data_IF_043836549983
#
_entry.id   IF_043836549983
#
_cell.length_a   1.000
_cell.length_b   1.000
_cell.length_c   1.000
_cell.angle_alpha   90.00
_cell.angle_beta   90.00
_cell.angle_gamma   90.00
#
_symmetry.space_group_name_H-M   'P 1'
#
loop_
_entity.id
_entity.type
_entity.pdbx_description
1 polymer ?
#
# COMPACT_ATOMS: atom_id res chain seq x y z
N UNK A 1 -25.71 8.03 23.36
CA UNK A 1 -25.62 8.68 23.99
C UNK A 1 -23.28 8.27 22.87
N UNK A 2 -23.23 9.42 22.59
CA UNK A 2 -21.99 9.58 22.18
C UNK A 2 -20.96 9.42 23.44
N UNK A 3 -19.92 8.09 23.28
CA UNK A 3 -18.88 8.06 23.94
C UNK A 3 -17.74 8.95 23.70
N UNK A 4 -17.71 9.89 24.75
CA UNK A 4 -16.64 10.90 24.40
C UNK A 4 -15.46 10.27 24.07
N UNK A 5 -14.31 9.84 23.14
CA UNK A 5 -13.57 9.63 23.01
C UNK A 5 -12.51 11.04 23.44
N UNK A 6 -11.93 10.34 24.66
CA UNK A 6 -10.87 10.78 25.10
C UNK A 6 -9.64 10.92 24.22
N UNK A 7 -9.15 12.25 23.59
CA UNK A 7 -7.85 12.46 23.20
C UNK A 7 -6.72 11.62 23.73
N UNK A 8 -6.66 10.83 22.72
CA UNK A 8 -5.52 9.61 23.16
C UNK A 8 -3.96 10.68 23.53
N UNK A 9 -3.43 10.53 24.80
CA UNK A 9 -2.34 11.05 25.50
C UNK A 9 -1.35 10.38 24.33
N UNK A 10 -0.32 11.19 23.83
CA UNK A 10 0.90 10.68 23.07
C UNK A 10 1.89 10.35 24.15
N UNK A 11 2.48 8.88 23.78
CA UNK A 11 3.44 8.25 24.23
C UNK A 11 5.13 7.82 23.55
N UNK A 12 5.39 8.85 23.21
CA UNK A 12 6.63 9.26 22.16
C UNK A 12 7.51 8.27 22.57
N UNK A 13 7.83 8.14 23.57
CA UNK A 13 8.81 7.51 24.69
C UNK A 13 8.59 5.70 24.10
N UNK A 14 7.03 5.28 24.80
CA UNK A 14 6.99 4.14 24.50
C UNK A 14 6.82 3.58 23.40
N UNK A 15 6.39 4.33 22.10
CA UNK A 15 6.83 3.97 20.47
C UNK A 15 8.16 3.79 20.29
N UNK A 16 8.88 4.86 20.71
CA UNK A 16 10.53 4.47 20.14
C UNK A 16 11.28 3.11 21.01
N UNK A 17 10.59 2.78 22.40
CA UNK A 17 11.29 1.60 22.74
C UNK A 17 10.26 0.61 22.29
N UNK A 18 9.15 0.69 21.77
CA UNK A 18 8.72 -0.86 21.05
C UNK A 18 9.77 -0.98 19.61
N UNK A 19 9.66 0.46 18.76
CA UNK A 19 10.32 0.20 17.94
C UNK A 19 11.92 0.19 18.16
N UNK A 20 12.26 0.20 19.22
CA UNK A 20 13.30 -0.62 19.18
C UNK A 20 13.54 -1.80 19.38
N UNK A 21 12.26 -2.57 20.05
CA UNK A 21 12.26 -3.74 20.27
C UNK A 21 12.24 -4.83 19.07
N UNK A 22 10.94 -4.03 17.99
CA UNK A 22 11.21 -4.31 16.44
C UNK A 22 12.14 -4.60 15.87
N UNK A 23 13.02 -3.24 15.86
CA UNK A 23 14.54 -3.29 15.48
C UNK A 23 15.47 -4.33 15.58
N UNK A 24 15.29 -4.97 16.62
CA UNK A 24 16.44 -5.83 17.29
C UNK A 24 16.01 -6.94 16.85
N UNK A 25 14.93 -7.24 16.20
CA UNK A 25 14.57 -8.50 15.48
C UNK A 25 15.49 -8.26 13.96
N UNK A 26 15.32 -9.59 13.21
CA UNK A 26 16.17 -9.35 12.08
C UNK A 26 14.91 -8.35 10.82
N UNK A 27 15.92 -7.69 10.22
CA UNK A 27 15.55 -6.54 9.39
C UNK A 27 14.31 -7.11 8.19
N UNK A 28 13.66 -6.05 7.56
CA UNK A 28 12.97 -6.42 6.76
C UNK A 28 13.50 -7.00 5.28
N UNK A 29 14.80 -6.80 4.95
CA UNK A 29 15.49 -6.82 3.58
C UNK A 29 16.11 -8.49 4.01
N UNK A 30 16.11 -9.30 5.29
CA UNK A 30 16.75 -10.41 5.40
C UNK A 30 15.29 -11.43 5.85
N UNK A 31 14.42 -11.08 4.89
CA UNK A 31 13.28 -11.95 5.35
C UNK A 31 13.77 -13.80 4.81
N UNK A 32 13.18 -14.59 5.68
CA UNK A 32 12.79 -15.67 5.05
C UNK A 32 11.73 -16.20 4.18
N UNK A 33 11.21 -16.44 2.70
CA UNK A 33 10.23 -16.74 2.29
C UNK A 33 9.79 -18.14 3.53
N UNK A 34 8.56 -17.61 4.21
CA UNK A 34 7.84 -18.69 5.16
C UNK A 34 6.88 -17.81 5.83
N UNK A 35 5.29 -18.80 6.16
CA UNK A 35 4.18 -17.87 6.77
C UNK A 35 3.97 -19.04 8.29
N UNK A 36 4.83 -20.03 7.99
CA UNK A 36 4.52 -20.70 9.63
C UNK A 36 4.66 -20.44 10.74
N UNK A 37 5.81 -19.17 11.28
CA UNK A 37 6.17 -18.49 11.99
C UNK A 37 4.46 -17.51 12.60
N UNK A 38 4.21 -16.64 11.16
CA UNK A 38 3.45 -15.76 11.51
C UNK A 38 2.26 -16.80 11.81
N UNK A 39 1.49 -17.38 11.06
CA UNK A 39 0.06 -18.76 11.51
C UNK A 39 0.48 -19.18 12.69
N UNK A 40 1.69 -18.97 13.28
CA UNK A 40 1.70 -19.98 14.61
C UNK A 40 1.34 -19.09 15.67
N UNK A 41 1.83 -17.51 15.66
CA UNK A 41 1.47 -16.27 16.27
C UNK A 41 -0.02 -16.05 16.34
N UNK A 42 -0.03 -16.41 15.00
CA UNK A 42 -1.52 -15.52 15.11
C UNK A 42 -2.38 -16.71 15.73
N UNK A 43 -2.73 -17.67 15.51
CA UNK A 43 -3.25 -19.03 16.37
C UNK A 43 -3.17 -19.41 17.57
N UNK A 44 -1.71 -18.97 18.31
CA UNK A 44 -1.68 -18.79 19.56
C UNK A 44 -2.59 -17.33 19.87
N UNK A 45 -2.81 -16.17 19.26
CA UNK A 45 -3.51 -15.02 19.88
C UNK A 45 -5.30 -15.18 19.31
N UNK A 46 -5.76 -16.36 18.81
CA UNK A 46 -7.20 -16.89 19.13
C UNK A 46 -7.51 -16.41 17.59
N UNK A 47 -6.12 -16.33 16.31
CA UNK A 47 -6.75 -16.44 14.71
C UNK A 47 -7.05 -15.16 14.74
N UNK A 48 -6.80 -14.05 15.32
CA UNK A 48 -7.11 -12.65 15.08
C UNK A 48 -6.53 -12.26 13.93
N UNK A 49 -6.09 -12.66 13.01
CA UNK A 49 -6.03 -12.16 11.23
C UNK A 49 -7.45 -12.78 11.07
N UNK A 50 -8.05 -13.24 11.10
CA UNK A 50 -9.77 -13.11 10.75
C UNK A 50 -10.84 -12.15 11.63
N UNK A 51 -10.44 -11.60 12.14
CA UNK A 51 -11.12 -10.76 12.89
C UNK A 51 -12.39 -10.23 12.50
N UNK A 52 -11.93 -9.61 10.75
CA UNK A 52 -12.78 -9.03 9.78
C UNK A 52 -12.52 -9.22 8.34
N UNK A 53 -13.30 -9.01 7.21
CA UNK A 53 -12.88 -9.37 5.97
C UNK A 53 -11.81 -8.61 5.18
N UNK A 54 -11.23 -8.88 4.55
CA UNK A 54 -9.72 -8.40 4.42
C UNK A 54 -10.03 -7.87 2.56
N UNK A 55 -9.77 -6.98 2.54
CA UNK A 55 -9.26 -6.18 0.94
C UNK A 55 -7.63 -6.49 1.04
N UNK A 56 -6.87 -7.45 0.41
CA UNK A 56 -5.45 -7.40 0.38
C UNK A 56 -5.02 -7.15 -1.24
N UNK A 57 -3.85 -6.29 -0.85
CA UNK A 57 -2.89 -5.43 -2.04
C UNK A 57 -1.42 -5.99 -2.39
N UNK A 58 -1.26 -6.08 -3.85
CA UNK A 58 0.10 -6.26 -3.86
C UNK A 58 0.14 -5.72 -5.00
N UNK A 59 1.69 -5.64 -5.73
CA UNK A 59 2.07 -4.58 -6.88
C UNK A 59 3.83 -4.50 -6.53
N UNK A 60 4.35 -3.38 -7.66
CA UNK A 60 5.39 -3.05 -7.79
C UNK A 60 5.42 -1.75 -7.09
N UNK A 61 4.27 -1.11 -7.76
CA UNK A 61 4.01 0.24 -7.95
C UNK A 61 2.77 0.76 -7.31
N UNK A 62 2.15 2.14 -6.68
CA UNK A 62 0.99 2.42 -6.40
C UNK A 62 0.02 1.58 -5.44
N UNK A 63 0.94 0.17 -4.51
CA UNK A 63 -0.08 0.34 -3.22
C UNK A 63 -0.33 0.42 -2.32
N UNK A 64 0.48 1.38 -1.74
CA UNK A 64 -0.13 2.49 -0.86
C UNK A 64 -1.26 3.58 -1.28
N UNK A 65 -1.00 4.17 -2.45
CA UNK A 65 -2.00 5.38 -2.56
C UNK A 65 -3.39 4.81 -2.98
N UNK A 66 -3.56 3.18 -3.37
CA UNK A 66 -4.75 2.56 -3.82
C UNK A 66 -5.30 2.41 -2.27
N UNK A 67 -4.28 1.73 -1.62
CA UNK A 67 -4.91 1.03 -0.18
C UNK A 67 -5.46 2.62 0.65
N UNK A 68 -4.94 3.33 0.82
CA UNK A 68 -5.42 5.05 1.31
C UNK A 68 -6.81 5.34 0.39
N UNK A 69 -6.89 5.39 -0.79
CA UNK A 69 -8.01 5.26 -1.33
C UNK A 69 -9.13 4.62 -1.07
N UNK A 70 -9.44 3.63 -1.11
CA UNK A 70 -10.21 1.92 -0.96
C UNK A 70 -10.09 2.86 0.72
N UNK A 71 -9.24 2.79 1.55
CA UNK A 71 -9.64 3.01 2.79
C UNK A 71 -10.97 4.29 2.67
N UNK A 72 -10.21 5.38 2.09
CA UNK A 72 -11.12 6.77 2.22
C UNK A 72 -12.58 6.62 1.42
N UNK A 73 -12.77 5.62 0.50
CA UNK A 73 -13.95 5.64 0.44
C UNK A 73 -14.73 4.72 0.81
N UNK A 74 -14.00 3.28 1.49
CA UNK A 74 -15.19 2.83 3.05
C UNK A 74 -15.43 3.79 3.57
N UNK A 75 -14.61 4.54 3.84
CA UNK A 75 -14.89 5.55 5.44
C UNK A 75 -15.86 6.04 4.71
N UNK A 76 -16.07 6.60 3.77
CA UNK A 76 -17.22 7.61 2.89
C UNK A 76 -18.94 6.38 3.00
N UNK A 77 -18.62 5.75 3.36
CA UNK A 77 -19.40 4.55 3.11
C UNK A 77 -20.01 3.61 5.01
N UNK A 78 -19.00 4.77 6.01
CA UNK A 78 -19.69 4.52 6.55
C UNK A 78 -19.06 3.35 7.46
N UNK A 79 -17.90 2.43 6.94
CA UNK A 79 -17.47 1.40 7.83
C UNK A 79 -16.02 2.04 8.68
N UNK A 80 -16.29 1.28 9.47
CA UNK A 80 -14.67 1.32 10.37
C UNK A 80 -13.37 0.93 10.15
N UNK A 81 -12.30 1.45 9.24
CA UNK A 81 -11.53 0.81 8.47
C UNK A 81 -10.45 0.55 9.53
N UNK A 82 -9.63 -1.20 9.25
CA UNK A 82 -8.44 -1.24 9.51
C UNK A 82 -6.88 -1.06 8.30
N UNK A 83 -6.31 -0.10 8.03
CA UNK A 83 -5.30 -0.23 7.26
C UNK A 83 -3.83 -0.76 7.52
N UNK A 84 -2.97 -1.85 7.10
CA UNK A 84 -1.39 -1.87 7.26
C UNK A 84 -0.73 -1.51 5.72
N UNK A 85 -0.08 -0.99 5.93
CA UNK A 85 0.94 -0.41 4.64
C UNK A 85 2.30 -0.08 5.53
N UNK A 86 3.56 -0.40 4.12
CA UNK A 86 4.39 -0.09 4.16
C UNK A 86 5.69 0.53 3.53
N UNK A 87 6.24 1.31 3.49
CA UNK A 87 7.19 1.37 5.06
C UNK A 87 6.39 2.69 5.61
N UNK A 88 6.42 3.62 6.30
CA UNK A 88 6.16 5.00 7.51
C UNK A 88 6.82 5.69 6.57
N UNK A 89 7.17 7.13 6.71
CA UNK A 89 7.83 8.19 6.94
C UNK A 89 8.56 8.93 8.20
N UNK A 90 7.62 8.73 8.95
CA UNK A 90 8.00 9.49 10.33
C UNK A 90 8.01 8.27 11.38
N UNK A 91 6.70 8.21 11.61
CA UNK A 91 6.39 6.93 12.93
C UNK A 91 5.80 5.86 12.13
N UNK A 92 6.71 4.81 13.03
CA UNK A 92 5.94 3.12 13.03
C UNK A 92 4.73 3.12 13.19
N UNK A 93 3.82 4.09 14.06
CA UNK A 93 2.73 3.99 13.56
C UNK A 93 1.58 4.02 12.37
N UNK A 94 2.38 4.77 11.77
CA UNK A 94 1.78 5.00 10.67
C UNK A 94 1.75 3.62 9.56
N UNK A 95 1.88 2.53 10.35
CA UNK A 95 2.05 1.30 9.42
C UNK A 95 0.60 0.84 9.98
N UNK A 96 0.22 1.42 11.14
CA UNK A 96 -1.32 0.51 11.18
C UNK A 96 -2.06 1.93 11.47
N UNK A 97 -2.97 1.76 10.79
CA UNK A 97 -4.18 2.60 10.78
C UNK A 97 -5.58 2.42 11.21
N UNK A 98 -6.33 3.05 12.16
CA UNK A 98 -7.95 2.80 12.25
C UNK A 98 -8.47 4.09 11.41
N UNK A 99 -9.45 4.05 10.83
CA UNK A 99 -10.30 5.40 10.56
C UNK A 99 -9.72 6.23 9.69
N UNK A 100 -8.20 5.93 9.02
CA UNK A 100 -7.33 6.90 8.41
C UNK A 100 -6.80 7.36 8.71
N UNK A 101 -6.30 7.40 10.59
CA UNK A 101 -5.47 7.61 11.54
C UNK A 101 -4.52 7.01 11.85
N UNK A 102 -3.36 7.13 11.79
CA UNK A 102 -1.65 6.24 12.73
C UNK A 102 -2.89 5.77 14.13
N UNK A 103 -2.41 4.66 14.27
CA UNK A 103 -2.85 3.98 16.12
C UNK A 103 -2.64 4.44 16.46
N UNK A 104 -3.57 5.27 17.47
CA UNK A 104 -2.63 6.09 19.06
C UNK A 104 -1.83 5.39 19.84
N UNK A 105 -0.93 5.74 20.16
CA UNK A 105 0.55 5.59 20.63
C UNK A 105 0.36 4.78 21.50
N UNK A 106 -0.62 5.14 22.77
CA UNK A 106 -1.18 3.87 23.72
C UNK A 106 -1.66 2.63 23.33
N UNK A 107 -2.74 2.39 22.40
CA UNK A 107 -3.38 1.48 21.73
C UNK A 107 -1.49 0.58 21.39
N UNK A 108 -1.12 0.97 20.42
CA UNK A 108 0.03 0.83 19.87
C UNK A 108 0.96 -0.09 21.15
N UNK A 109 1.43 0.49 22.08
CA UNK A 109 2.21 0.07 23.30
C UNK A 109 1.83 -0.73 23.52
N UNK A 110 0.37 -0.60 24.57
CA UNK A 110 -0.21 -1.41 25.24
C UNK A 110 -0.38 -2.77 24.28
N UNK A 111 -1.18 -2.64 22.96
CA UNK A 111 -1.29 -4.50 22.20
C UNK A 111 0.14 -5.00 22.27
N UNK A 112 1.61 -4.29 22.24
CA UNK A 112 2.65 -4.39 21.80
C UNK A 112 2.68 -5.46 23.14
N UNK A 113 3.02 -4.77 24.24
CA UNK A 113 3.07 -5.68 25.81
C UNK A 113 2.20 -6.75 26.00
N UNK A 114 1.42 -6.57 25.55
CA UNK A 114 0.21 -7.85 25.58
C UNK A 114 0.37 -8.85 24.78
N UNK A 115 0.66 -8.56 23.18
CA UNK A 115 1.25 -9.92 22.78
C UNK A 115 2.32 -10.54 22.66
N UNK A 116 3.65 -9.41 23.22
CA UNK A 116 5.26 -9.81 23.52
C UNK A 116 5.24 -11.29 23.87
N UNK A 117 4.76 -11.50 25.18
CA UNK A 117 5.10 -12.86 25.66
C UNK A 117 4.45 -13.96 24.47
N UNK A 118 3.60 -13.65 23.94
CA UNK A 118 3.03 -14.70 22.76
C UNK A 118 4.10 -14.77 21.68
N UNK A 119 4.46 -13.71 21.15
CA UNK A 119 5.62 -13.77 20.36
C UNK A 119 7.38 -14.64 20.38
N UNK A 120 6.91 -14.27 22.12
CA UNK A 120 8.89 -14.68 22.47
C UNK A 120 8.42 -16.19 22.34
N UNK A 121 7.34 -17.24 23.32
CA UNK A 121 6.80 -18.18 23.02
C UNK A 121 7.25 -19.17 21.66
N UNK A 122 6.76 -18.34 20.30
CA UNK A 122 6.86 -18.32 19.50
C UNK A 122 8.29 -18.55 18.63
N UNK A 123 8.94 -17.55 19.26
CA UNK A 123 10.93 -17.31 19.00
C UNK A 123 11.61 -18.74 19.89
N UNK A 124 11.06 -18.75 20.70
CA UNK A 124 11.30 -19.85 21.84
C UNK A 124 11.34 -21.65 20.99
N UNK A 125 10.00 -21.94 20.47
CA UNK A 125 9.43 -22.87 19.79
C UNK A 125 10.41 -23.14 18.41
N UNK A 126 10.44 -22.08 17.68
CA UNK A 126 11.33 -22.07 16.01
C UNK A 126 12.80 -22.44 16.38
N UNK A 127 13.20 -21.35 17.63
CA UNK A 127 14.96 -21.34 18.27
C UNK A 127 15.30 -23.02 18.50
N UNK A 128 14.12 -23.60 19.40
CA UNK A 128 14.31 -25.01 19.56
C UNK A 128 14.45 -26.19 18.19
N UNK A 129 13.77 -25.59 17.19
CA UNK A 129 13.58 -26.40 15.60
C UNK A 129 14.88 -25.75 14.61
N UNK A 130 16.07 -25.00 15.83
CA UNK A 130 17.27 -24.33 14.82
C UNK A 130 16.67 -23.58 13.37
N UNK A 131 15.04 -22.68 13.76
CA UNK A 131 14.99 -21.74 12.64
C UNK A 131 14.71 -20.27 13.15
N UNK A 132 15.08 -19.66 12.59
CA UNK A 132 14.79 -18.09 12.54
C UNK A 132 14.03 -17.72 13.58
N UNK A 133 14.13 -16.87 14.53
CA UNK A 133 12.60 -16.34 15.73
C UNK A 133 11.76 -15.24 14.40
N UNK A 134 10.53 -14.49 14.78
CA UNK A 134 10.11 -13.72 14.16
C UNK A 134 10.97 -12.41 13.61
N UNK A 135 10.36 -12.03 12.72
CA UNK A 135 11.60 -11.17 12.04
C UNK A 135 11.05 -9.41 12.69
N UNK A 136 11.08 -8.44 11.86
CA UNK A 136 10.31 -7.22 11.96
C UNK A 136 8.99 -7.17 11.15
N UNK A 137 9.13 -7.18 10.16
CA UNK A 137 7.81 -7.40 9.75
C UNK A 137 6.60 -8.51 10.02
N UNK A 138 7.06 -9.50 10.53
CA UNK A 138 6.12 -10.87 10.62
C UNK A 138 5.77 -10.60 12.10
N UNK A 139 6.89 -9.94 12.82
CA UNK A 139 6.26 -9.38 14.38
C UNK A 139 5.44 -8.07 14.02
N UNK A 140 5.26 -7.31 13.12
CA UNK A 140 4.59 -5.81 13.41
C UNK A 140 2.83 -6.19 12.15
N UNK A 141 3.26 -7.30 11.33
CA UNK A 141 1.96 -7.78 10.84
C UNK A 141 1.25 -8.42 11.94
N UNK A 142 1.35 -9.36 12.82
CA UNK A 142 0.97 -9.63 14.14
C UNK A 142 0.68 -8.98 14.86
N UNK A 143 1.28 -7.73 15.36
CA UNK A 143 0.77 -6.46 15.85
C UNK A 143 -0.58 -5.84 15.16
N UNK A 144 -0.50 -5.66 14.14
CA UNK A 144 -1.71 -5.26 13.43
C UNK A 144 -2.17 -6.02 13.44
N UNK A 145 -2.50 -7.19 13.36
CA UNK A 145 -3.83 -7.94 13.31
C UNK A 145 -4.47 -8.00 14.71
N UNK A 146 -3.05 -7.93 15.81
CA UNK A 146 -4.03 -7.96 17.07
C UNK A 146 -4.91 -6.47 17.57
N UNK A 147 -4.05 -5.48 17.04
CA UNK A 147 -4.99 -3.82 16.73
C UNK A 147 -6.02 -4.31 16.48
N UNK A 148 -6.18 -4.76 15.23
CA UNK A 148 -7.56 -4.96 14.23
C UNK A 148 -8.49 -5.46 14.88
N UNK A 149 -8.09 -6.47 16.29
CA UNK A 149 -9.03 -7.40 16.52
C UNK A 149 -9.35 -6.69 17.91
N UNK A 150 -8.40 -6.08 18.30
CA UNK A 150 -8.67 -5.37 19.77
C UNK A 150 -9.69 -4.07 19.72
N UNK A 151 -9.16 -3.76 18.57
CA UNK A 151 -9.97 -2.18 18.43
C UNK A 151 -11.13 -2.56 17.00
N UNK A 152 -12.36 -3.03 17.08
CA UNK A 152 -12.90 -4.17 16.10
C UNK A 152 -13.38 -2.98 14.50
N UNK A 153 -12.55 -3.51 13.73
CA UNK A 153 -13.06 -2.96 12.47
C UNK A 153 -14.18 -3.81 11.85
N UNK A 154 -14.99 -2.99 10.39
CA UNK A 154 -15.89 -3.67 9.59
C UNK A 154 -15.16 -4.47 8.36
N UNK A 155 -13.80 -3.22 8.51
CA UNK A 155 -12.76 -4.33 7.11
C UNK A 155 -11.32 -3.68 7.15
N UNK A 156 -10.74 -4.49 7.14
CA UNK A 156 -9.26 -4.38 6.76
C UNK A 156 -8.30 -4.50 5.51
N UNK A 157 -8.01 -3.83 5.50
CA UNK A 157 -6.53 -3.12 3.83
C UNK A 157 -5.40 -3.48 4.29
N UNK A 158 -4.91 -4.19 3.52
CA UNK A 158 -3.45 -5.08 3.65
C UNK A 158 -2.65 -4.67 2.58
N UNK A 159 -2.01 -4.07 3.14
CA UNK A 159 -0.54 -3.91 1.76
C UNK A 159 0.39 -4.46 2.16
N UNK A 160 0.53 -5.69 1.11
CA UNK A 160 2.21 -6.49 0.94
C UNK A 160 3.08 -5.78 1.13
N UNK A 161 4.21 -6.18 1.89
CA UNK A 161 5.58 -5.62 2.01
C UNK A 161 6.01 -6.06 0.91
N UNK A 162 6.62 -7.69 0.37
CA UNK A 162 7.36 -7.89 -0.65
C UNK A 162 6.30 -9.14 -0.85
N UNK A 163 6.82 -9.50 -2.68
CA UNK A 163 5.99 -10.39 -3.58
C UNK A 163 4.54 -10.33 -3.14
N UNK A 164 4.26 -11.60 -2.11
CA UNK A 164 3.06 -12.43 -2.39
C UNK A 164 2.18 -13.38 -1.70
N UNK A 165 2.72 -14.41 -2.34
CA UNK A 165 2.28 -15.64 -1.79
C UNK A 165 3.22 -16.12 -0.29
N UNK A 166 4.28 -15.63 0.15
CA UNK A 166 5.00 -15.68 0.87
C UNK A 166 5.05 -14.47 2.32
N UNK A 167 4.51 -13.33 1.92
CA UNK A 167 4.38 -12.35 2.97
C UNK A 167 3.47 -12.67 3.81
N UNK A 168 3.88 -12.28 4.83
CA UNK A 168 3.33 -12.57 6.20
C UNK A 168 1.88 -12.09 6.26
N UNK A 169 1.51 -11.01 5.27
CA UNK A 169 0.23 -10.46 5.46
C UNK A 169 -0.88 -11.59 4.62
N UNK A 170 -0.34 -12.59 4.19
CA UNK A 170 -1.28 -13.29 3.22
C UNK A 170 -1.87 -14.91 4.28
N UNK A 171 -1.43 -14.70 5.53
CA UNK A 171 -2.00 -15.66 6.41
C UNK A 171 -3.38 -15.01 6.36
N UNK A 172 -3.43 -13.63 5.99
CA UNK A 172 -5.04 -13.48 5.35
C UNK A 172 -5.43 -13.84 4.72
N UNK A 173 -7.23 -14.27 5.13
CA UNK A 173 -7.94 -14.86 3.81
C UNK A 173 -8.82 -13.61 3.07
N UNK A 174 -8.14 -13.05 2.10
CA UNK A 174 -8.29 -11.54 1.53
C UNK A 174 -9.56 -12.23 0.32
N UNK A 175 -10.70 -11.22 0.62
CA UNK A 175 -11.82 -11.64 0.28
C UNK A 175 -11.80 -10.80 -1.27
N UNK A 176 -11.31 -9.63 -1.66
CA UNK A 176 -10.87 -8.87 -2.69
C UNK A 176 -9.45 -8.78 -2.88
N UNK A 177 -8.44 -9.44 -3.38
CA UNK A 177 -6.73 -9.37 -4.17
C UNK A 177 -7.21 -8.62 -4.98
N UNK A 178 -5.76 -7.29 -5.06
CA UNK A 178 -6.05 -6.14 -5.92
C UNK A 178 -4.63 -6.38 -6.03
N UNK A 179 -4.18 -6.37 -7.54
CA UNK A 179 -3.14 -6.16 -7.75
C UNK A 179 -2.17 -4.44 -8.85
N UNK A 180 -1.80 -4.35 -8.22
CA UNK A 180 -1.44 -2.99 -8.67
C UNK A 180 -0.44 -3.10 -9.51
N UNK A 181 0.12 -2.16 -10.49
CA UNK A 181 0.87 -2.31 -11.78
C UNK A 181 2.31 -3.23 -11.50
N UNK A 182 2.03 -3.99 -11.74
CA UNK A 182 4.03 -5.70 -11.44
C UNK A 182 5.22 -4.97 -12.42
N UNK A 183 6.07 -4.71 -12.23
CA UNK A 183 7.14 -3.99 -12.69
C UNK A 183 8.46 -5.11 -12.26
N UNK A 184 9.81 -5.15 -12.76
CA UNK A 184 10.76 -5.18 -12.50
C UNK A 184 11.40 -4.55 -11.14
N UNK A 185 10.99 -5.28 -9.99
CA UNK A 185 11.79 -4.62 -8.43
C UNK A 185 11.85 -5.66 -7.66
N UNK A 186 12.54 -6.34 -6.42
CA UNK A 186 13.15 -6.55 -6.02
C UNK A 186 13.83 -8.39 -6.45
N UNK A 187 14.41 -8.15 -7.22
CA UNK A 187 14.61 -9.24 -9.02
C UNK A 187 15.76 -10.31 -8.01
N UNK A 188 16.30 -9.67 -6.77
CA UNK A 188 17.21 -10.82 -5.57
C UNK A 188 16.30 -11.96 -4.88
N UNK A 189 14.98 -11.00 -4.52
CA UNK A 189 13.87 -12.09 -3.74
C UNK A 189 12.74 -12.48 -5.01
N UNK A 190 12.18 -12.14 -5.42
CA UNK A 190 11.29 -12.25 -6.23
C UNK A 190 11.39 -12.71 -7.94
N UNK A 191 13.25 -12.98 -8.26
CA UNK A 191 13.27 -13.40 -9.18
C UNK A 191 13.40 -12.56 -10.45
N UNK A 192 13.72 -12.68 -11.76
CA UNK A 192 14.61 -11.98 -12.82
C UNK A 192 13.89 -11.32 -13.59
N UNK A 193 12.77 -11.93 -13.73
CA UNK A 193 11.26 -11.81 -14.62
C UNK A 193 10.16 -11.21 -14.03
N UNK A 194 9.46 -10.68 -15.40
CA UNK A 194 8.47 -10.71 -14.74
C UNK A 194 6.99 -11.84 -14.32
N UNK A 195 7.27 -12.66 -15.30
CA UNK A 195 6.63 -13.99 -15.10
C UNK A 195 6.57 -14.50 -13.54
N UNK A 196 8.13 -14.26 -12.90
CA UNK A 196 8.12 -15.02 -11.95
C UNK A 196 7.73 -13.51 -10.37
N UNK A 197 7.75 -12.94 -10.94
CA UNK A 197 7.37 -11.66 -9.82
C UNK A 197 5.54 -11.90 -9.91
N UNK A 198 5.19 -12.03 -10.95
CA UNK A 198 3.73 -12.05 -11.39
C UNK A 198 3.51 -12.94 -10.48
N UNK A 199 4.01 -14.38 -10.50
CA UNK A 199 3.95 -15.67 -10.07
C UNK A 199 3.68 -15.30 -8.47
N UNK A 200 4.85 -14.64 -7.86
CA UNK A 200 4.83 -14.59 -6.17
C UNK A 200 3.54 -13.90 -6.06
N UNK A 201 3.35 -12.80 -7.02
CA UNK A 201 2.02 -11.50 -6.22
C UNK A 201 0.82 -12.32 -6.45
N UNK A 202 0.76 -13.57 -7.44
CA UNK A 202 -0.72 -14.16 -8.00
C UNK A 202 -1.00 -14.73 -6.62
N UNK A 203 0.21 -15.17 -5.44
CA UNK A 203 0.04 -15.86 -4.29
C UNK A 203 -1.32 -15.21 -3.12
N UNK A 204 -1.38 -14.02 -3.68
CA UNK A 204 -2.75 -13.13 -2.58
C UNK A 204 -3.93 -13.88 -3.16
N UNK A 205 -4.25 -14.37 -4.44
CA UNK A 205 -5.64 -14.75 -4.94
C UNK A 205 -5.88 -15.76 -4.05
N UNK A 206 -7.96 -15.43 -3.46
CA UNK A 206 -8.08 -16.59 -2.63
C UNK A 206 -8.86 -17.31 -3.32
N UNK A 207 -9.04 -18.78 -2.83
CA UNK A 207 -10.36 -19.49 -3.31
C UNK A 207 -11.70 -18.34 -3.18
N UNK A 208 -12.49 -19.03 -4.71
CA UNK A 208 -13.58 -17.86 -4.41
C UNK A 208 -13.60 -16.53 -4.13
N UNK A 209 -12.66 -16.16 -4.27
CA UNK A 209 -12.52 -14.56 -3.65
C UNK A 209 -12.63 -13.58 -5.43
N UNK A 210 -12.35 -12.22 -5.31
CA UNK A 210 -12.51 -11.40 -6.32
C UNK A 210 -11.03 -11.02 -6.84
N UNK A 211 -10.50 -10.83 -8.29
CA UNK A 211 -9.04 -10.50 -8.30
C UNK A 211 -9.52 -8.70 -8.99
N UNK A 212 -9.21 -7.61 -8.36
CA UNK A 212 -8.74 -6.80 -9.52
C UNK A 212 -7.37 -6.32 -9.55
N UNK A 213 -7.34 -6.27 -10.94
CA UNK A 213 -5.74 -6.27 -11.83
C UNK A 213 -5.94 -4.86 -12.42
N UNK A 214 -4.75 -3.72 -12.02
CA UNK A 214 -4.03 -3.23 -13.04
C UNK A 214 -3.94 -3.16 -14.32
N UNK A 215 -4.49 -2.37 -14.96
CA UNK A 215 -3.63 -2.63 -16.41
C UNK A 215 -1.87 -3.44 -16.15
N UNK A 216 -1.79 -4.80 -17.13
CA UNK A 216 -0.75 -5.29 -17.24
C UNK A 216 -0.21 -5.67 -18.07
N UNK A 217 1.02 -6.14 -18.46
CA UNK A 217 2.20 -7.05 -19.45
C UNK A 217 1.15 -7.81 -19.90
N UNK A 218 0.93 -8.69 -21.29
CA UNK A 218 0.32 -9.49 -21.31
C UNK A 218 0.78 -10.81 -20.73
N UNK A 219 1.75 -11.38 -20.12
CA UNK A 219 2.66 -12.20 -19.68
C UNK A 219 1.88 -11.81 -18.00
N UNK A 220 2.24 -10.98 -17.34
CA UNK A 220 1.43 -11.09 -16.28
C UNK A 220 0.07 -10.80 -16.24
N UNK A 221 -0.66 -10.38 -17.04
CA UNK A 221 -2.08 -10.39 -16.76
C UNK A 221 -2.71 -11.89 -17.37
N UNK A 222 -1.80 -12.87 -18.08
CA UNK A 222 -2.13 -14.33 -18.71
C UNK A 222 -1.86 -15.08 -16.77
N UNK A 223 -0.79 -14.87 -16.29
CA UNK A 223 -0.72 -15.68 -14.94
C UNK A 223 -1.77 -15.49 -13.69
N UNK A 224 -2.24 -13.92 -13.99
CA UNK A 224 -2.98 -13.57 -13.28
C UNK A 224 -4.48 -14.30 -13.30
N UNK A 225 -4.78 -13.72 -14.97
CA UNK A 225 -5.95 -14.76 -15.14
C UNK A 225 -6.08 -16.10 -15.02
N UNK A 226 -5.28 -16.68 -14.89
CA UNK A 226 -5.04 -18.26 -14.83
C UNK A 226 -5.03 -18.63 -13.73
N UNK A 227 -4.31 -17.86 -12.71
CA UNK A 227 -4.70 -18.06 -11.08
C UNK A 227 -6.07 -17.83 -10.53
N UNK A 228 -6.91 -16.72 -11.05
CA UNK A 228 -8.00 -16.25 -10.59
C UNK A 228 -8.93 -17.48 -10.73
N UNK A 229 -8.68 -17.63 -12.19
CA UNK A 229 -9.59 -19.56 -12.84
C UNK A 229 -9.10 -20.80 -11.68
N UNK A 230 -8.25 -20.90 -11.51
CA UNK A 230 -7.43 -21.90 -10.62
C UNK A 230 -8.18 -21.78 -9.50
N UNK A 231 -8.28 -20.70 -8.93
CA UNK A 231 -8.78 -20.28 -7.60
C UNK A 231 -10.28 -20.54 -7.50
N UNK A 232 -11.04 -20.25 -8.43
CA UNK A 232 -12.32 -19.86 -8.88
C UNK A 232 -12.64 -18.54 -8.93
N UNK A 233 -11.65 -17.17 -8.72
CA UNK A 233 -12.01 -16.39 -8.24
C UNK A 233 -13.02 -15.52 -9.40
N UNK A 234 -13.59 -14.87 -9.05
CA UNK A 234 -14.21 -13.98 -10.07
C UNK A 234 -12.83 -12.66 -10.04
N UNK A 235 -13.02 -12.26 -11.41
CA UNK A 235 -11.70 -10.78 -11.75
C UNK A 235 -12.11 -9.75 -12.78
N UNK A 236 -11.70 -8.92 -13.08
CA UNK A 236 -11.54 -7.99 -13.66
C UNK A 236 -10.12 -6.92 -13.50
N UNK A 237 -9.84 -6.53 -14.80
CA UNK A 237 -9.16 -5.99 -15.71
C UNK A 237 -9.26 -4.38 -15.98
N UNK A 238 -7.96 -3.70 -15.37
CA UNK A 238 -8.46 -2.34 -16.10
C UNK A 238 -8.26 -1.88 -17.41
N UNK A 239 -8.78 -1.09 -17.91
CA UNK A 239 -8.99 -1.00 -19.61
C UNK A 239 -9.88 -2.50 -20.27
N UNK A 240 -10.20 -3.17 -19.75
CA UNK A 240 -11.25 -4.12 -19.73
C UNK A 240 -13.03 -4.11 -19.41
N UNK A 241 -13.13 -4.23 -17.57
CA UNK A 241 -14.39 -3.99 -16.91
C UNK A 241 -14.34 -3.35 -16.78
N UNK A 242 -12.89 -1.83 -16.11
CA UNK A 242 -13.17 -0.50 -15.09
C UNK A 242 -11.83 0.17 -16.08
N UNK A 243 -11.70 1.62 -15.25
CA UNK A 243 -10.95 2.65 -16.18
C UNK A 243 -11.33 3.87 -15.95
N UNK A 244 -10.19 4.55 -16.36
CA UNK A 244 -10.10 6.00 -16.07
C UNK A 244 -10.86 6.27 -17.53
N UNK A 245 -11.62 6.56 -17.76
CA UNK A 245 -12.57 7.63 -18.62
C UNK A 245 -12.12 8.66 -19.38
N UNK A 246 -12.26 9.71 -18.54
CA UNK A 246 -11.80 11.26 -18.98
C UNK A 246 -10.87 11.40 -17.70
N UNK A 247 -10.00 12.58 -17.90
CA UNK A 247 -9.09 12.78 -17.04
C UNK A 247 -8.45 14.58 -17.02
N UNK A 248 -8.79 15.28 -16.65
CA UNK A 248 -8.49 16.89 -17.03
C UNK A 248 -7.53 17.12 -15.32
N UNK A 249 -6.11 17.98 -15.71
CA UNK A 249 -5.65 18.75 -14.77
C UNK A 249 -6.51 19.48 -14.26
N UNK A 250 -6.76 19.56 -12.55
CA UNK A 250 -7.17 20.57 -12.30
C UNK A 250 -6.17 21.38 -10.85
N UNK A 251 -6.29 22.32 -10.39
CA UNK A 251 -5.96 22.76 -9.35
C UNK A 251 -5.57 22.52 -8.07
N UNK A 252 -4.33 21.59 -7.51
CA UNK A 252 -4.38 20.94 -6.24
C UNK A 252 -4.33 19.02 -6.72
N UNK A 253 -4.67 19.23 -7.87
CA UNK A 253 -5.25 17.71 -8.48
C UNK A 253 -5.51 17.54 -9.58
N UNK A 254 -6.03 16.63 -9.85
CA UNK A 254 -7.22 16.30 -11.28
C UNK A 254 -8.85 16.21 -10.62
N UNK A 255 -9.64 16.09 -12.23
CA UNK A 255 -10.81 15.18 -12.34
C UNK A 255 -11.14 14.49 -12.93
N UNK A 256 -11.75 13.73 -12.88
CA UNK A 256 -12.08 12.04 -13.25
C UNK A 256 -13.17 11.96 -13.58
N UNK A 257 -13.63 11.23 -14.50
CA UNK A 257 -14.42 10.38 -15.26
C UNK A 257 -14.23 8.75 -14.44
N UNK A 258 -14.52 7.60 -13.83
CA UNK A 258 -14.11 6.91 -14.10
C UNK A 258 -15.34 5.89 -14.28
N UNK A 259 -15.06 4.83 -14.95
CA UNK A 259 -15.85 3.67 -14.90
C UNK A 259 -15.54 2.71 -14.03
N UNK A 260 -16.43 1.91 -13.23
CA UNK A 260 -16.53 1.02 -11.93
C UNK A 260 -16.91 -0.29 -12.64
N UNK A 261 -17.29 -1.56 -11.87
CA UNK A 261 -17.50 -2.43 -12.24
C UNK A 261 -18.45 -2.42 -13.18
N UNK A 262 -19.75 -1.71 -12.06
CA UNK A 262 -21.55 -1.62 -11.68
C UNK A 262 -22.07 -0.45 -12.29
N UNK A 263 -21.06 0.95 -12.80
CA UNK A 263 -21.15 2.22 -12.92
C UNK A 263 -20.41 3.19 -13.35
N UNK A 264 -20.90 4.25 -13.84
CA UNK A 264 -19.81 5.55 -14.35
C UNK A 264 -20.11 6.46 -13.16
N UNK A 265 -18.75 7.07 -12.75
CA UNK A 265 -19.08 8.11 -11.78
C UNK A 265 -18.24 9.11 -12.28
N UNK A 266 -18.39 10.54 -13.04
CA UNK A 266 -17.75 11.69 -13.34
C UNK A 266 -17.65 12.42 -12.78
N UNK A 267 -16.90 13.55 -12.73
CA UNK A 267 -16.71 14.52 -11.59
C UNK A 267 -16.24 14.32 -10.42
N UNK A 268 -15.21 12.99 -10.65
CA UNK A 268 -14.42 12.80 -9.37
C UNK A 268 -13.42 14.07 -9.47
N UNK A 269 -12.98 14.74 -8.13
CA UNK A 269 -12.22 15.28 -7.71
C UNK A 269 -11.10 14.68 -6.96
N UNK A 270 -9.77 14.05 -7.25
CA UNK A 270 -8.53 13.62 -6.84
C UNK A 270 -7.63 14.70 -6.88
N UNK A 271 -7.48 15.04 -5.31
CA UNK A 271 -6.21 16.11 -4.37
C UNK A 271 -5.02 15.45 -4.98
N UNK A 272 -4.44 14.29 -6.18
CA UNK A 272 -3.35 13.97 -6.07
C UNK A 272 -3.19 13.97 -7.68
N UNK A 273 -1.90 14.20 -7.84
CA UNK A 273 -1.32 14.66 -9.42
C UNK A 273 -0.77 13.44 -10.13
N UNK A 274 -0.80 13.37 -11.39
CA UNK A 274 -0.35 12.32 -12.50
C UNK A 274 -1.36 11.47 -13.07
N UNK A 275 -1.31 10.84 -13.83
CA UNK A 275 -2.06 9.95 -14.05
C UNK A 275 -2.09 8.52 -13.77
N UNK A 276 -1.17 8.33 -13.22
CA UNK A 276 -0.65 6.73 -12.26
C UNK A 276 -1.91 7.05 -11.11
N UNK A 277 -2.13 8.14 -10.28
CA UNK A 277 -2.94 8.09 -9.55
C UNK A 277 -4.35 8.27 -9.79
N UNK A 278 -4.97 8.44 -11.04
CA UNK A 278 -5.62 8.39 -11.60
C UNK A 278 -6.52 6.86 -11.94
N UNK A 279 -5.39 5.94 -12.24
CA UNK A 279 -4.68 4.47 -12.52
C UNK A 279 -5.52 3.90 -11.34
N UNK A 280 -4.48 4.63 -10.14
CA UNK A 280 -4.97 3.99 -8.39
C UNK A 280 -5.99 4.31 -8.31
N UNK A 281 -6.58 5.40 -8.46
CA UNK A 281 -8.35 5.40 -7.97
C UNK A 281 -9.30 4.88 -8.95
N UNK A 282 -8.98 4.42 -10.60
CA UNK A 282 -9.61 3.80 -11.17
C UNK A 282 -9.75 2.02 -10.14
N UNK A 283 -8.79 1.78 -10.12
CA UNK A 283 -8.48 -0.19 -9.06
C UNK A 283 -9.03 0.15 -7.53
N UNK A 284 -9.12 1.50 -6.84
CA UNK A 284 -9.61 1.69 -5.63
C UNK A 284 -10.91 1.12 -5.90
N UNK A 285 -11.89 2.05 -6.91
CA UNK A 285 -13.18 1.85 -6.78
C UNK A 285 -13.48 0.67 -7.25
N UNK A 286 -12.86 0.13 -8.07
CA UNK A 286 -13.05 -1.46 -8.64
C UNK A 286 -12.89 -2.55 -7.18
N UNK A 287 -11.84 -2.03 -6.17
CA UNK A 287 -12.42 -2.67 -5.21
C UNK A 287 -13.00 -2.45 -3.88
N UNK A 288 -13.37 -1.46 -4.38
CA UNK A 288 -14.38 -1.22 -3.20
C UNK A 288 -15.69 -1.80 -3.94
N UNK A 289 -16.18 -1.52 -4.93
CA UNK A 289 -17.33 -1.73 -6.01
C UNK A 289 -17.36 -3.70 -5.82
N UNK A 290 -16.02 -4.56 -5.71
CA UNK A 290 -16.06 -5.93 -5.66
C UNK A 290 -15.86 -6.49 -4.19
N UNK A 291 -15.72 -5.37 -3.08
CA UNK A 291 -15.69 -5.59 -2.00
C UNK A 291 -17.34 -5.65 -1.22
N UNK A 292 -18.25 -4.86 -2.37
CA UNK A 292 -20.04 -4.62 -2.15
C UNK A 292 -20.63 -5.78 -3.01
N UNK A 293 -19.78 -6.44 -3.48
CA UNK A 293 -19.84 -7.59 -4.49
C UNK A 293 -19.70 -7.21 -6.09
N UNK A 294 -20.09 -6.05 -6.15
CA UNK A 294 -19.54 -5.88 -7.72
C UNK A 294 -20.55 -5.76 -8.54
N UNK A 295 -21.83 -6.31 -8.24
CA UNK A 295 -23.09 -6.25 -9.32
C UNK A 295 -23.90 -4.71 -9.10
N UNK A 296 -23.58 -4.33 -8.18
CA UNK A 296 -24.05 -2.45 -8.12
C UNK A 296 -23.25 -1.50 -7.96
N UNK A 297 -23.32 -0.72 -8.54
CA UNK A 297 -23.32 0.81 -8.80
C UNK A 297 -22.81 0.99 -6.92
N UNK A 298 -22.03 1.92 -6.94
CA UNK A 298 -22.19 3.09 -5.09
C UNK A 298 -22.84 4.29 -5.42
N UNK A 299 -23.17 4.32 -4.29
CA UNK A 299 -23.81 5.80 -4.10
C UNK A 299 -22.87 6.98 -4.90
N UNK A 300 -23.31 7.56 -5.92
CA UNK A 300 -22.42 8.64 -6.56
C UNK A 300 -21.74 9.91 -5.58
N UNK A 301 -22.23 10.27 -5.16
CA UNK A 301 -22.02 11.42 -3.56
C UNK A 301 -21.20 10.71 -2.93
N UNK A 302 -21.10 9.30 -2.58
CA UNK A 302 -20.51 8.41 -1.41
C UNK A 302 -19.28 8.76 -1.99
N UNK A 303 -19.42 8.24 -3.18
CA UNK A 303 -17.75 7.96 -4.31
C UNK A 303 -17.37 9.92 -4.12
N UNK A 304 -17.79 10.60 -4.47
CA UNK A 304 -17.13 11.85 -5.12
C UNK A 304 -16.37 12.37 -3.28
N UNK A 305 -17.59 12.20 -2.21
CA UNK A 305 -16.83 12.56 -1.02
C UNK A 305 -15.16 12.13 -0.69
N UNK A 306 -15.49 10.60 -0.63
CA UNK A 306 -14.57 9.29 -0.53
C UNK A 306 -13.16 10.27 -1.25
N UNK A 307 -13.24 10.36 -2.26
CA UNK A 307 -12.18 10.76 -3.33
C UNK A 307 -11.62 12.08 -2.74
N UNK A 308 -12.98 12.88 -2.71
CA UNK A 308 -11.98 14.41 -2.08
C UNK A 308 -10.99 14.65 -0.94
N UNK A 309 -12.16 13.27 -0.14
CA UNK A 309 -10.65 13.30 1.04
C UNK A 309 -9.25 12.51 1.49
N UNK A 310 -8.98 11.91 -0.32
CA UNK A 310 -7.62 11.37 0.02
C UNK A 310 -6.59 12.09 0.18
N UNK A 311 -6.06 11.66 1.52
CA UNK A 311 -4.77 12.13 0.93
C UNK A 311 -3.41 10.85 0.97
N UNK A 312 -2.16 10.99 0.89
CA UNK A 312 -1.22 10.41 -0.06
C UNK A 312 0.74 11.04 0.33
N UNK A 313 1.00 11.08 1.76
CA UNK A 313 1.80 11.85 1.86
C UNK A 313 3.09 10.58 1.37
N UNK A 314 4.41 11.98 1.26
CA UNK A 314 5.20 11.60 0.10
C UNK A 314 4.71 11.06 -1.25
N UNK A 315 3.45 11.63 -1.78
CA UNK A 315 3.39 11.22 -2.93
C UNK A 315 3.12 12.73 -3.94
N UNK A 316 4.01 13.15 -4.57
CA UNK A 316 4.31 14.74 -5.22
C UNK A 316 3.38 15.50 -3.90
N UNK A 317 4.04 15.45 -3.10
CA UNK A 317 3.33 16.49 -1.69
C UNK A 317 3.64 17.65 -1.71
N UNK A 318 2.96 18.45 -2.09
CA UNK A 318 3.38 20.25 -1.51
C UNK A 318 3.92 20.26 -0.44
N UNK A 319 4.71 20.51 0.06
CA UNK A 319 5.29 21.35 1.44
C UNK A 319 5.07 22.37 1.95
N UNK A 320 5.49 23.31 1.01
CA UNK A 320 5.54 24.36 0.71
C UNK A 320 5.22 24.81 -0.40
N UNK A 321 4.67 25.96 -0.70
CA UNK A 321 4.35 27.11 -2.19
C UNK A 321 5.05 27.90 -2.33
N UNK A 322 6.62 28.46 -1.53
CA UNK A 322 7.55 29.30 -2.07
C UNK A 322 8.56 29.12 -0.70
N UNK A 323 9.56 29.39 -1.58
CA UNK A 323 9.61 28.48 -2.50
C UNK A 323 8.95 27.17 -2.67
N UNK A 324 8.47 26.83 -4.36
CA UNK A 324 7.49 25.41 -4.16
C UNK A 324 8.97 24.34 -3.63
N UNK A 325 8.58 23.25 -2.77
CA UNK A 325 9.08 22.27 -2.44
C UNK A 325 7.92 20.80 -2.38
N UNK A 326 8.62 20.03 -2.69
CA UNK A 326 7.47 19.10 -3.23
C UNK A 326 8.26 17.89 -2.92
N UNK A 327 7.80 16.78 -1.85
CA UNK A 327 8.23 15.62 -1.39
C UNK A 327 7.25 14.18 -2.78
N UNK A 328 8.36 13.06 -2.92
CA UNK A 328 7.51 12.06 -3.53
C UNK A 328 8.90 11.17 -2.87
N UNK A 329 8.41 9.93 -2.73
CA UNK A 329 8.72 8.41 -2.11
C UNK A 329 9.44 7.39 -3.30
N UNK A 330 9.31 7.91 -4.58
CA UNK A 330 9.56 7.15 -5.70
C UNK A 330 11.24 6.53 -5.34
N UNK A 331 11.14 5.36 -5.73
CA UNK A 331 12.46 4.55 -5.22
C UNK A 331 13.13 3.75 -6.68
N UNK A 332 12.45 3.61 -7.44
CA UNK A 332 12.34 2.34 -8.82
C UNK A 332 12.44 3.25 -9.76
N UNK A 333 13.20 3.22 -11.18
CA UNK A 333 13.36 3.92 -12.22
C UNK A 333 11.98 3.90 -12.94
N UNK A 334 10.65 2.59 -12.49
CA UNK A 334 9.34 3.58 -13.05
C UNK A 334 8.62 3.92 -12.13
N UNK A 335 8.55 4.19 -10.70
CA UNK A 335 8.38 5.29 -9.85
C UNK A 335 8.72 6.42 -10.35
N UNK A 336 9.58 6.86 -10.24
CA UNK A 336 10.80 7.99 -10.37
C UNK A 336 10.22 8.36 -11.75
N UNK A 337 9.91 8.07 -12.80
CA UNK A 337 9.27 8.05 -13.94
C UNK A 337 7.99 8.88 -14.26
N UNK A 338 7.11 8.39 -13.63
CA UNK A 338 6.12 8.21 -13.25
C UNK A 338 5.80 9.51 -12.78
N UNK A 339 6.87 10.02 -11.28
CA UNK A 339 6.47 11.33 -10.60
C UNK A 339 7.34 12.49 -10.99
N UNK A 340 8.07 12.16 -12.07
CA UNK A 340 8.81 13.20 -13.40
C UNK A 340 8.09 13.58 -14.02
N UNK A 341 7.12 12.88 -14.72
CA UNK A 341 6.19 13.09 -15.60
C UNK A 341 4.74 13.76 -14.89
N UNK A 342 4.34 13.54 -14.08
CA UNK A 342 3.35 14.59 -12.81
C UNK A 342 3.84 14.99 -12.52
N UNK A 343 4.96 15.46 -12.39
CA UNK A 343 5.61 16.73 -11.78
C UNK A 343 5.67 17.91 -12.82
N UNK A 344 6.06 17.92 -13.91
CA UNK A 344 6.08 18.48 -15.06
C UNK A 344 4.45 19.13 -15.31
N UNK A 345 3.79 18.00 -15.37
CA UNK A 345 2.44 18.25 -15.91
C UNK A 345 1.72 19.39 -14.85
N UNK A 346 2.13 18.86 -13.41
CA UNK A 346 1.34 19.82 -12.32
C UNK A 346 1.58 21.11 -11.51
N UNK A 347 3.21 21.46 -12.57
CA UNK A 347 3.84 22.51 -11.87
C UNK A 347 4.94 23.51 -13.35
N UNK A 348 4.66 24.28 -13.34
CA UNK A 348 5.71 25.22 -14.01
C UNK A 348 6.90 25.08 -13.33
N UNK A 349 8.12 24.68 -14.74
CA UNK A 349 9.43 24.47 -14.48
C UNK A 349 10.43 25.86 -14.68
N UNK A 350 11.01 26.67 -14.50
CA UNK A 350 12.00 27.08 -14.63
C UNK A 350 13.44 27.01 -14.12
N UNK A 351 13.53 26.34 -12.96
CA UNK A 351 14.48 25.91 -12.17
C UNK A 351 13.96 24.76 -11.34
N UNK A 352 14.30 23.73 -11.23
CA UNK A 352 14.70 22.33 -10.30
C UNK A 352 16.16 21.77 -9.81
N UNK A 353 15.63 22.06 -8.51
CA UNK A 353 16.60 21.31 -7.79
C UNK A 353 16.20 20.15 -7.10
N UNK A 354 16.68 18.95 -7.18
CA UNK A 354 16.41 17.92 -6.61
C UNK A 354 17.16 17.45 -5.56
N UNK A 355 16.62 17.05 -4.54
CA UNK A 355 17.96 15.86 -3.39
C UNK A 355 17.12 15.10 -3.53
N UNK A 356 18.18 13.42 -4.03
CA UNK A 356 17.94 12.67 -3.74
C UNK A 356 19.01 11.87 -2.79
N UNK A 357 17.83 10.84 -2.03
CA UNK A 357 18.31 9.69 -1.21
C UNK A 357 18.08 8.73 -1.89
N UNK A 358 18.75 7.69 -1.77
CA UNK A 358 18.68 6.18 -2.24
C UNK A 358 19.33 5.55 -1.58
N UNK A 359 18.10 4.09 -1.00
CA UNK A 359 19.51 2.94 -0.45
C UNK A 359 19.72 2.09 -1.22
N UNK A 360 21.23 1.71 -1.12
CA UNK A 360 21.82 0.93 -1.47
C UNK A 360 21.45 -0.11 -2.21
N UNK A 361 20.43 -0.58 -1.94
CA UNK A 361 19.75 -1.92 -2.02
C UNK A 361 19.20 -1.66 -3.95
N UNK A 362 19.05 -0.41 -3.74
CA UNK A 362 18.00 0.16 -5.04
C UNK A 362 18.96 0.52 -6.34
N UNK A 363 18.13 0.36 -7.63
CA UNK A 363 18.75 0.86 -8.77
C UNK A 363 19.03 2.39 -9.18
N UNK A 364 20.26 2.47 -8.50
CA UNK A 364 20.30 3.83 -8.43
C UNK A 364 21.10 4.49 -9.99
N UNK A 365 21.51 3.35 -10.50
CA UNK A 365 21.72 3.88 -12.09
C UNK A 365 20.49 4.34 -12.36
N UNK A 366 19.25 2.91 -12.85
CA UNK A 366 18.26 3.57 -13.48
C UNK A 366 17.60 4.74 -12.84
N UNK A 367 17.68 5.01 -11.83
CA UNK A 367 16.45 6.22 -10.64
C UNK A 367 17.78 7.69 -12.00
N UNK A 368 19.13 7.35 -11.87
CA UNK A 368 20.14 8.30 -12.63
C UNK A 368 19.53 8.49 -13.83
N UNK A 369 19.08 7.84 -14.34
CA UNK A 369 19.10 7.58 -16.19
C UNK A 369 18.00 8.23 -16.61
N UNK A 370 16.84 8.18 -15.57
CA UNK A 370 15.13 8.63 -15.72
C UNK A 370 15.40 10.26 -15.39
N UNK A 371 16.09 10.36 -14.30
CA UNK A 371 16.31 11.63 -14.05
C UNK A 371 16.77 12.28 -15.23
N UNK A 372 18.11 12.30 -15.79
CA UNK A 372 18.88 12.78 -16.92
C UNK A 372 17.86 12.73 -18.15
N UNK A 373 17.39 12.00 -18.55
CA UNK A 373 15.82 12.02 -19.73
C UNK A 373 15.24 12.87 -19.53
N UNK A 374 14.22 12.79 -18.25
CA UNK A 374 13.10 13.64 -17.93
C UNK A 374 13.58 15.12 -17.86
N UNK A 375 14.70 15.64 -16.84
CA UNK A 375 14.99 16.66 -16.43
C UNK A 375 16.42 17.50 -17.18
N UNK A 376 16.91 17.01 -18.15
CA UNK A 376 19.06 17.23 -18.73
C UNK A 376 18.10 17.52 -20.19
N UNK A 377 17.47 15.96 -20.95
CA UNK A 377 17.71 16.08 -22.07
C UNK A 377 16.01 16.45 -22.71
N UNK A 378 15.45 16.80 -21.88
CA UNK A 378 13.69 16.63 -22.38
C UNK A 378 13.03 18.18 -21.87
N UNK A 379 14.05 19.17 -21.23
CA UNK A 379 13.28 20.28 -21.32
C UNK A 379 14.32 21.59 -21.05
N UNK A 380 13.80 22.52 -21.18
CA UNK A 380 14.52 24.16 -21.18
C UNK A 380 14.98 24.64 -19.58
N UNK A 381 14.41 23.87 -18.65
CA UNK A 381 14.22 23.98 -17.52
C UNK A 381 16.18 23.86 -16.93
N UNK A 382 16.39 24.80 -15.75
CA UNK A 382 17.98 24.48 -15.18
C UNK A 382 17.45 23.24 -14.58
N UNK A 383 18.48 22.27 -14.50
CA UNK A 383 18.42 21.16 -13.21
C UNK A 383 19.99 20.90 -12.47
N UNK A 384 19.44 20.84 -11.45
CA UNK A 384 20.50 20.58 -10.42
C UNK A 384 20.00 19.20 -9.67
N UNK A 385 20.87 18.80 -9.23
CA UNK A 385 20.79 17.11 -8.87
C UNK A 385 21.87 17.58 -7.53
N UNK A 386 20.99 17.49 -6.28
CA UNK A 386 22.39 16.98 -5.33
C UNK A 386 22.07 15.76 -4.16
N UNK A 387 22.88 15.02 -3.99
CA UNK A 387 23.19 13.43 -3.53
C UNK A 387 22.83 13.72 -1.49
N UNK A 388 22.07 12.82 -1.22
CA UNK A 388 22.14 12.59 0.06
C UNK A 388 22.92 11.49 0.69
N UNK A 389 23.97 11.20 1.34
CA UNK A 389 23.88 10.18 2.17
C UNK A 389 22.89 9.62 2.93
N UNK A 390 22.81 8.41 2.47
CA UNK A 390 21.78 7.68 3.54
C UNK A 390 22.13 6.72 4.28
#
# INVERSE_FOLDING_TARGET
>A
MSEMSYPAIPNPEGVERVYGELLARAPENKMAPRLDAVLRAVEILGDVHRAAPVIHITGTNGKTSTARMIESLLLAHDLRTGRFTSPHLESVTERISINGEPVPDATFVRVWDEILPYLTLVDEEFAARGEPKLTFFESITVLAFAIFADEPVDVVILEVGIGGSWDSTNVADGIVSVVAPVGLDHTDMLGDTLAEIATEKAGIIKPDGYLISAAQDPEVATILLDTARKQNAKYAFEGVEFGVVERDRAVGGQLLTLRGLAGEYPEIELPLHGEHQGQNASLALAAVEAFFGGDRALARDVVLAGFAQVRSPGRLEMIRSEPLVVLDAAHNPHGVRAASTAFKEAFELSHVHAVVGILGEKDALGIFEVLREEYVDSTDATFRLYLSAS
#
